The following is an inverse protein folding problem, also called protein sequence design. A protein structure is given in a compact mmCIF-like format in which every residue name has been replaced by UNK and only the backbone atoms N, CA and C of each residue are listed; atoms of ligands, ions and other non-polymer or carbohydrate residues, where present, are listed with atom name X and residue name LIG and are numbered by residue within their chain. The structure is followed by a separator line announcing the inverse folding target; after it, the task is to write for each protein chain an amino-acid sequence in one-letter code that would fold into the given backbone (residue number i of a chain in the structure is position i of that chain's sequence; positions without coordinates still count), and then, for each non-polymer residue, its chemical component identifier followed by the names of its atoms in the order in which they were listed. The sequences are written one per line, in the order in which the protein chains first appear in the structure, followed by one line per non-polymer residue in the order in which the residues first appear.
data_IF_106494171361
#
_entry.id   IF_106494171361
#
_cell.length_a   1.000
_cell.length_b   1.000
_cell.length_c   1.000
_cell.angle_alpha   90.00
_cell.angle_beta   90.00
_cell.angle_gamma   90.00
#
_symmetry.space_group_name_H-M   'P 1'
#
loop_
_entity.id
_entity.type
_entity.pdbx_description
1 polymer ?
#
# COMPACT_ATOMS: atom_id res chain seq x y z
N UNK A 1 -14.18 -18.32 -21.84
CA UNK A 1 -12.89 -17.50 -22.67
C UNK A 1 -12.02 -17.24 -21.45
N UNK A 2 -10.81 -17.55 -21.96
CA UNK A 2 -9.44 -17.59 -21.47
C UNK A 2 -8.66 -16.48 -21.79
N UNK A 3 -9.71 -15.07 -21.36
CA UNK A 3 -8.66 -13.97 -21.32
C UNK A 3 -7.89 -13.80 -20.29
N UNK A 4 -6.94 -13.14 -21.11
CA UNK A 4 -5.56 -12.68 -19.75
C UNK A 4 -5.75 -11.34 -19.96
N UNK A 5 -6.23 -10.93 -18.53
CA UNK A 5 -6.07 -8.98 -17.99
C UNK A 5 -4.90 -8.77 -18.17
N UNK A 6 -4.70 -7.05 -18.23
CA UNK A 6 -3.14 -6.81 -18.22
C UNK A 6 -3.64 -5.30 -17.93
N UNK A 7 -2.65 -5.05 -16.72
CA UNK A 7 -1.96 -3.58 -16.53
C UNK A 7 -1.45 -2.98 -17.67
N UNK A 8 -2.38 -1.97 -18.12
CA UNK A 8 -1.82 -1.13 -19.68
C UNK A 8 -1.20 -0.12 -18.85
N UNK A 9 -1.43 0.52 -17.98
CA UNK A 9 -1.10 1.93 -17.52
C UNK A 9 -1.20 1.87 -16.10
N UNK A 10 0.21 2.58 -15.49
CA UNK A 10 -0.54 3.19 -13.74
C UNK A 10 0.47 4.76 -14.15
N UNK A 11 0.25 5.14 -12.35
CA UNK A 11 0.51 6.52 -12.45
C UNK A 11 -0.09 6.90 -10.57
N UNK A 12 1.23 7.06 -10.34
CA UNK A 12 0.94 7.55 -8.63
C UNK A 12 1.04 9.55 -8.52
N UNK A 13 0.29 9.76 -7.46
CA UNK A 13 0.65 11.07 -7.09
C UNK A 13 1.82 11.07 -6.01
N UNK A 14 2.10 11.84 -5.70
CA UNK A 14 3.23 12.44 -4.11
C UNK A 14 2.32 11.97 -3.35
N UNK A 15 2.43 11.00 -2.13
CA UNK A 15 2.58 10.71 -0.79
C UNK A 15 2.84 11.81 0.12
N UNK A 16 1.80 12.13 0.81
CA UNK A 16 1.76 13.56 1.65
C UNK A 16 0.97 14.38 2.29
N UNK A 17 1.37 15.58 2.92
CA UNK A 17 -0.19 16.39 3.46
C UNK A 17 -0.33 17.44 2.08
N UNK A 18 -1.25 17.42 1.81
CA UNK A 18 -1.62 18.25 0.55
C UNK A 18 -3.17 18.72 0.77
N UNK A 19 -2.61 20.03 1.44
CA UNK A 19 -3.79 20.49 2.18
C UNK A 19 -4.33 22.25 1.66
N UNK A 20 -3.62 22.14 0.53
CA UNK A 20 -4.22 22.85 -0.54
C UNK A 20 -4.61 23.00 -2.15
N UNK A 21 -4.92 21.24 -2.38
CA UNK A 21 -5.25 20.21 -2.96
C UNK A 21 -6.71 19.99 -2.35
N UNK A 22 -7.74 19.80 -3.30
CA UNK A 22 -8.88 18.24 -3.22
C UNK A 22 -8.43 17.06 -3.84
N UNK A 23 -9.44 16.17 -3.27
CA UNK A 23 -9.07 15.10 -3.09
C UNK A 23 -9.61 14.32 -4.32
N UNK A 24 -10.23 14.75 -4.96
CA UNK A 24 -10.57 15.19 -6.29
C UNK A 24 -8.83 15.49 -7.31
N UNK A 25 -8.96 16.69 -6.69
CA UNK A 25 -7.40 16.92 -7.28
C UNK A 25 -6.18 15.82 -7.88
N UNK A 26 -6.25 15.09 -6.47
CA UNK A 26 -5.50 14.08 -6.34
C UNK A 26 -5.80 12.94 -7.24
N UNK A 27 -6.74 12.94 -6.95
CA UNK A 27 -7.36 11.67 -8.22
C UNK A 27 -7.50 11.55 -9.75
N UNK A 28 -7.56 12.95 -10.23
CA UNK A 28 -7.48 13.53 -11.82
C UNK A 28 -5.99 13.03 -12.09
N UNK A 29 -5.06 13.57 -10.82
CA UNK A 29 -3.74 13.65 -11.70
C UNK A 29 -3.25 12.16 -11.77
N UNK A 30 -3.49 11.39 -10.83
CA UNK A 30 -3.09 9.67 -10.91
C UNK A 30 -3.81 9.75 -12.19
N UNK A 31 -5.13 9.43 -12.01
CA UNK A 31 -6.16 9.07 -13.52
C UNK A 31 -5.57 9.13 -14.57
N UNK A 32 -5.23 10.46 -15.05
CA UNK A 32 -5.00 10.93 -16.51
C UNK A 32 -3.44 10.53 -16.34
N UNK A 33 -2.57 10.16 -15.77
CA UNK A 33 -1.36 10.09 -15.48
C UNK A 33 -1.45 8.65 -15.88
N UNK A 34 -2.15 7.94 -15.42
CA UNK A 34 -2.72 6.37 -15.70
C UNK A 34 -3.00 5.81 -17.41
N UNK A 35 -3.70 6.71 -17.78
CA UNK A 35 -4.28 6.78 -19.09
C UNK A 35 -3.19 7.01 -20.43
N UNK A 36 -2.36 8.42 -19.62
CA UNK A 36 -1.74 8.91 -20.70
C UNK A 36 -0.41 7.80 -20.60
N UNK A 37 0.16 7.20 -19.65
CA UNK A 37 0.91 6.23 -19.34
C UNK A 37 0.16 5.00 -20.53
N UNK A 38 -0.94 4.28 -20.59
CA UNK A 38 -1.34 3.30 -21.30
C UNK A 38 -1.73 3.65 -22.78
N UNK A 39 -1.06 4.71 -23.47
CA UNK A 39 -1.28 5.38 -24.53
C UNK A 39 -2.59 5.36 -25.00
N UNK A 40 -3.67 5.57 -24.56
CA UNK A 40 -5.09 5.80 -24.10
C UNK A 40 -5.19 7.21 -24.30
N UNK A 41 -6.39 7.31 -24.74
CA UNK A 41 -7.60 8.58 -24.48
C UNK A 41 -8.67 8.30 -23.47
N UNK A 42 -9.08 9.57 -22.99
CA UNK A 42 -10.33 9.46 -21.80
C UNK A 42 -11.72 8.30 -22.80
N UNK A 43 -11.97 8.32 -24.31
CA UNK A 43 -12.56 7.97 -24.96
C UNK A 43 -13.06 5.71 -24.84
N UNK A 44 -11.32 5.43 -24.45
CA UNK A 44 -11.15 4.34 -24.54
C UNK A 44 -11.35 3.58 -23.11
N UNK A 45 -12.23 4.34 -22.10
CA UNK A 45 -12.46 4.64 -20.98
C UNK A 45 -13.57 3.77 -20.81
N UNK A 46 -14.59 2.45 -20.47
CA UNK A 46 -15.55 1.85 -20.04
C UNK A 46 -16.53 2.23 -19.02
N UNK A 47 -15.70 2.01 -17.88
CA UNK A 47 -16.09 1.92 -16.40
C UNK A 47 -14.79 2.64 -15.29
N UNK A 48 -15.74 3.54 -14.33
CA UNK A 48 -14.41 3.75 -13.14
C UNK A 48 -14.51 3.10 -11.89
N UNK A 49 -13.90 2.06 -11.55
CA UNK A 49 -13.48 1.67 -10.43
C UNK A 49 -13.01 2.74 -8.75
N UNK A 50 -14.02 2.87 -8.37
CA UNK A 50 -13.48 4.14 -7.08
C UNK A 50 -12.91 3.80 -5.44
N UNK A 51 -12.01 3.20 -5.25
CA UNK A 51 -11.24 2.83 -3.62
C UNK A 51 -11.27 3.82 -3.36
N UNK A 52 -12.21 4.40 -1.75
CA UNK A 52 -11.98 5.24 -0.67
C UNK A 52 -12.34 5.23 0.26
N UNK A 53 -11.84 5.47 1.42
CA UNK A 53 -12.61 5.20 2.87
C UNK A 53 -13.37 6.94 3.27
N UNK A 54 -12.57 7.97 3.06
CA UNK A 54 -12.76 9.45 3.78
C UNK A 54 -13.44 10.21 2.74
N UNK A 55 -13.65 9.75 1.43
CA UNK A 55 -13.79 10.80 0.58
C UNK A 55 -15.39 11.43 0.21
N UNK A 56 -16.19 10.29 1.10
CA UNK A 56 -17.63 11.18 1.08
C UNK A 56 -18.61 10.28 -0.08
N UNK A 57 -19.48 10.68 0.22
CA UNK A 57 -20.57 10.25 -0.59
C UNK A 57 -20.33 10.22 -2.57
N UNK A 58 -20.51 9.32 -3.25
CA UNK A 58 -20.22 9.11 -5.18
C UNK A 58 -18.79 9.98 -5.15
N UNK A 59 -17.97 9.80 -4.71
CA UNK A 59 -16.45 10.26 -4.82
C UNK A 59 -16.36 10.21 -6.23
N UNK A 60 -16.39 8.70 -6.40
CA UNK A 60 -15.73 8.14 -8.02
C UNK A 60 -16.81 9.43 -9.21
N UNK A 61 -17.19 9.39 -8.95
CA UNK A 61 -18.77 10.10 -9.88
C UNK A 61 -18.14 11.62 -10.13
N UNK A 62 -17.61 12.16 -8.93
CA UNK A 62 -16.95 13.70 -9.04
C UNK A 62 -15.85 13.34 -9.79
N UNK A 63 -14.58 12.20 -9.96
CA UNK A 63 -13.83 12.07 -9.87
C UNK A 63 -13.86 12.13 -11.45
N UNK A 64 -14.72 11.34 -12.07
CA UNK A 64 -15.39 11.16 -13.65
C UNK A 64 -15.76 12.18 -14.22
N UNK A 65 -16.46 13.29 -13.19
CA UNK A 65 -17.03 14.33 -14.28
C UNK A 65 -15.62 15.41 -14.17
N UNK A 66 -15.23 15.72 -13.41
CA UNK A 66 -13.75 16.41 -13.22
C UNK A 66 -12.66 15.66 -14.03
N UNK A 67 -12.53 14.65 -14.72
CA UNK A 67 -12.15 13.76 -15.83
C UNK A 67 -12.95 13.35 -17.22
N UNK A 68 -13.85 14.07 -17.39
CA UNK A 68 -14.55 14.24 -18.33
C UNK A 68 -14.80 12.69 -18.59
N UNK A 69 -15.37 11.89 -17.91
CA UNK A 69 -15.82 10.72 -17.46
C UNK A 69 -17.27 10.05 -17.50
N UNK A 70 -17.85 11.76 -17.49
CA UNK A 70 -18.93 11.30 -16.90
C UNK A 70 -20.14 10.68 -17.64
N UNK A 71 -21.13 10.16 -17.32
CA UNK A 71 -22.16 9.23 -18.01
C UNK A 71 -21.82 7.66 -18.02
N UNK A 72 -19.96 7.84 -17.34
CA UNK A 72 -19.73 6.11 -17.58
C UNK A 72 -20.20 4.90 -15.95
N UNK A 73 -20.52 4.27 -15.83
CA UNK A 73 -20.42 3.25 -15.10
C UNK A 73 -19.50 3.52 -13.81
N UNK A 74 -19.81 4.10 -12.59
CA UNK A 74 -18.62 4.70 -11.82
C UNK A 74 -19.08 3.39 -10.18
N UNK A 75 -18.35 2.67 -9.69
CA UNK A 75 -18.39 2.41 -8.26
C UNK A 75 -17.54 2.22 -7.64
N UNK A 76 -18.21 2.90 -6.41
CA UNK A 76 -17.41 3.27 -5.37
C UNK A 76 -17.29 2.22 -4.19
N UNK A 77 -15.89 1.76 -4.06
CA UNK A 77 -15.52 0.76 -3.43
C UNK A 77 -14.88 1.25 -1.73
N UNK A 78 -15.62 0.32 -1.12
CA UNK A 78 -14.69 0.86 0.54
C UNK A 78 -14.56 -0.22 1.39
N UNK A 79 -13.42 -1.05 1.92
CA UNK A 79 -13.16 -2.11 2.23
C UNK A 79 -12.09 -1.62 3.30
N UNK A 80 -12.25 -0.57 4.17
CA UNK A 80 -10.85 -0.06 5.13
C UNK A 80 -9.64 0.36 4.07
N UNK A 81 -8.52 0.01 4.36
CA UNK A 81 -7.34 -0.03 3.57
C UNK A 81 -7.37 -0.64 2.37
N UNK A 82 -7.60 -1.45 2.90
CA UNK A 82 -7.97 -2.43 0.89
C UNK A 82 -8.61 -2.10 -0.78
N UNK A 83 -9.54 -1.27 0.03
CA UNK A 83 -10.44 -0.23 -1.29
C UNK A 83 -9.99 0.04 -1.74
N UNK A 84 -8.69 -0.03 -2.94
CA UNK A 84 -8.13 0.25 -3.43
C UNK A 84 -7.58 -1.26 -4.03
N UNK A 85 -7.56 -2.34 -3.41
CA UNK A 85 -7.02 -3.80 -4.23
C UNK A 85 -8.74 -4.39 -4.56
N UNK A 86 -9.61 -3.99 -3.61
CA UNK A 86 -11.08 -4.73 -3.83
C UNK A 86 -11.53 -3.90 -5.19
N UNK A 87 -11.17 -2.38 -5.28
CA UNK A 87 -12.15 -1.85 -6.40
C UNK A 87 -11.09 -2.51 -7.82
N UNK A 88 -9.80 -2.93 -7.46
CA UNK A 88 -9.05 -3.70 -8.71
C UNK A 88 -9.23 -5.10 -8.47
N UNK A 89 -9.56 -5.67 -7.91
CA UNK A 89 -10.32 -7.27 -7.42
C UNK A 89 -11.43 -6.95 -8.65
N UNK A 90 -12.50 -6.30 -8.20
CA UNK A 90 -14.03 -6.11 -8.99
C UNK A 90 -13.32 -5.76 -10.27
N UNK A 91 -12.87 -4.62 -10.64
CA UNK A 91 -12.72 -4.23 -12.15
C UNK A 91 -12.10 -5.54 -12.78
N UNK A 92 -10.73 -6.68 -12.29
CA UNK A 92 -10.25 -7.33 -12.99
C UNK A 92 -11.47 -8.66 -13.56
N UNK A 93 -12.57 -8.76 -12.26
CA UNK A 93 -13.73 -9.05 -12.87
C UNK A 93 -14.62 -9.04 -13.60
N UNK A 94 -14.64 -7.90 -13.57
CA UNK A 94 -15.70 -7.32 -14.88
C UNK A 94 -14.84 -7.45 -16.10
N UNK A 95 -13.54 -7.60 -16.11
CA UNK A 95 -12.65 -7.20 -18.00
C UNK A 95 -12.74 -8.92 -17.84
N UNK A 96 -12.08 -9.93 -17.15
CA UNK A 96 -11.90 -11.29 -17.04
C UNK A 96 -13.98 -11.69 -17.60
N UNK A 97 -14.70 -10.94 -17.34
CA UNK A 97 -16.12 -11.88 -17.86
C UNK A 97 -16.33 -11.45 -18.79
N UNK A 98 -16.08 -10.17 -19.25
CA UNK A 98 -16.13 -9.21 -20.82
C UNK A 98 -17.23 -8.37 -20.62
N UNK A 99 -17.30 -8.14 -19.35
CA UNK A 99 -18.19 -6.96 -19.14
C UNK A 99 -17.87 -5.78 -19.72
N UNK A 100 -16.56 -5.45 -19.59
CA UNK A 100 -16.01 -4.70 -20.40
C UNK A 100 -14.25 -4.92 -20.99
N UNK A 101 -14.27 -4.40 -21.54
CA UNK A 101 -12.84 -4.63 -22.11
C UNK A 101 -11.37 -3.47 -21.56
N UNK A 102 -12.15 -2.28 -20.99
CA UNK A 102 -10.83 -1.32 -20.20
C UNK A 102 -11.78 -0.54 -19.90
N UNK A 103 -11.06 -0.54 -18.39
CA UNK A 103 -11.66 0.38 -17.16
C UNK A 103 -10.47 0.76 -16.57
N UNK A 104 -10.79 1.84 -15.60
CA UNK A 104 -10.05 2.71 -15.30
C UNK A 104 -10.31 2.47 -13.71
N UNK A 105 -8.97 2.41 -13.05
CA UNK A 105 -9.17 1.81 -11.24
C UNK A 105 -8.81 3.07 -10.60
N UNK A 106 -9.03 3.83 -10.08
CA UNK A 106 -8.72 5.29 -8.68
C UNK A 106 -8.39 4.54 -7.46
N UNK A 107 -7.76 4.67 -7.15
CA UNK A 107 -7.52 4.79 -5.56
C UNK A 107 -7.03 6.37 -4.67
N UNK A 108 -8.06 6.53 -3.47
CA UNK A 108 -7.51 7.50 -3.30
C UNK A 108 -8.18 7.84 -1.69
N UNK A 109 -7.62 8.95 -1.26
CA UNK A 109 -7.60 9.32 0.06
C UNK A 109 -6.83 10.75 0.53
N UNK A 110 -7.52 11.63 1.26
CA UNK A 110 -7.20 12.75 1.66
C UNK A 110 -7.20 12.97 3.20
N UNK A 111 -6.30 12.10 3.92
CA UNK A 111 -6.39 12.16 6.09
C UNK A 111 -6.13 13.29 6.08
N UNK A 112 -5.66 14.29 5.64
CA UNK A 112 -4.94 15.59 6.27
C UNK A 112 -5.88 16.54 6.18
N UNK A 113 -6.86 16.58 5.85
CA UNK A 113 -8.52 16.99 6.03
C UNK A 113 -9.02 16.81 7.14
N UNK A 114 -8.63 15.71 7.88
CA UNK A 114 -9.17 14.64 9.53
C UNK A 114 -8.39 15.56 10.40
N UNK A 115 -7.28 16.16 10.26
CA UNK A 115 -6.31 16.35 11.65
C UNK A 115 -5.77 15.50 11.97
N UNK A 116 -4.73 15.58 12.79
CA UNK A 116 -3.88 14.37 13.34
C UNK A 116 -4.69 13.57 14.38
N UNK A 117 -4.15 12.78 14.69
CA UNK A 117 -4.45 11.65 15.55
C UNK A 117 -5.02 10.48 15.23
N UNK A 118 -6.01 9.37 15.58
CA UNK A 118 -6.55 8.16 15.56
C UNK A 118 -7.33 8.49 14.06
N UNK A 119 -7.86 7.37 13.44
CA UNK A 119 -8.46 7.56 12.57
C UNK A 119 -10.55 7.85 13.11
N UNK A 120 -11.23 8.18 12.43
CA UNK A 120 -12.56 8.04 13.19
C UNK A 120 -13.22 6.60 13.40
N UNK A 121 -13.40 6.16 14.51
CA UNK A 121 -13.84 4.54 14.94
C UNK A 121 -15.14 4.16 14.09
N UNK A 122 -16.01 5.27 13.48
CA UNK A 122 -17.09 4.54 12.82
C UNK A 122 -18.13 3.85 13.37
N UNK A 123 -18.08 3.89 15.01
CA UNK A 123 -18.69 2.98 15.51
C UNK A 123 -18.04 1.36 16.02
N UNK A 124 -17.31 0.75 15.38
CA UNK A 124 -16.09 0.00 15.75
C UNK A 124 -15.96 -0.09 17.15
N UNK A 125 -16.61 -1.77 17.44
CA UNK A 125 -16.48 -1.75 19.21
C UNK A 125 -15.58 -2.44 19.55
N UNK A 126 -14.13 -2.31 19.26
CA UNK A 126 -13.18 -2.59 19.71
C UNK A 126 -12.41 -1.11 20.00
N UNK A 127 -12.43 -0.24 19.04
CA UNK A 127 -11.88 1.28 19.41
C UNK A 127 -12.87 1.86 20.94
N UNK A 128 -13.97 0.83 20.35
CA UNK A 128 -14.70 2.22 21.87
C UNK A 128 -14.32 1.28 23.21
N UNK A 129 -13.87 0.33 23.03
CA UNK A 129 -13.17 -0.13 24.72
C UNK A 129 -11.96 0.23 24.65
N UNK A 130 -11.24 0.78 23.33
CA UNK A 130 -9.67 1.41 24.00
C UNK A 130 -8.92 0.94 23.15
N UNK A 131 -9.27 -0.72 22.57
CA UNK A 131 -8.60 -1.28 21.57
C UNK A 131 -8.13 -0.74 19.88
N UNK A 132 -7.25 -0.08 20.28
CA UNK A 132 -7.10 1.30 18.73
C UNK A 132 -6.19 0.76 17.91
N UNK A 133 -5.76 0.64 16.83
CA UNK A 133 -5.04 -0.01 16.00
C UNK A 133 -3.49 -0.12 16.07
N UNK A 134 -3.13 1.06 16.80
CA UNK A 134 -1.84 1.13 17.48
C UNK A 134 -1.22 -0.35 18.53
N UNK A 135 -2.44 0.04 19.34
CA UNK A 135 -2.69 -1.21 20.42
C UNK A 135 -2.84 -2.27 20.03
N UNK A 136 -3.47 -2.91 18.78
CA UNK A 136 -3.76 -4.23 18.18
C UNK A 136 -2.04 -4.30 17.76
N UNK A 137 -1.43 -3.90 16.86
CA UNK A 137 -0.37 -3.61 16.39
C UNK A 137 1.08 -4.56 17.47
N UNK A 138 0.94 -3.36 18.67
CA UNK A 138 1.73 -3.27 19.85
C UNK A 138 1.34 -5.18 20.26
N UNK A 139 0.27 -5.59 21.01
CA UNK A 139 0.16 -6.90 21.47
C UNK A 139 0.19 -7.68 20.44
N UNK A 140 0.22 -7.83 18.71
CA UNK A 140 0.96 -8.59 17.80
C UNK A 140 2.53 -8.81 18.02
N UNK A 141 2.78 -7.92 18.01
CA UNK A 141 4.47 -7.53 18.23
C UNK A 141 5.07 -8.61 19.20
N UNK A 142 4.19 -8.06 20.34
CA UNK A 142 4.79 -8.80 21.86
C UNK A 142 4.40 -10.48 21.95
N UNK A 143 3.12 -10.62 21.20
CA UNK A 143 2.73 -12.41 20.94
C UNK A 143 3.85 -12.64 20.37
N UNK A 144 4.34 -12.21 19.22
CA UNK A 144 5.19 -12.44 17.97
C UNK A 144 6.61 -12.63 18.73
N UNK A 145 6.72 -11.96 19.26
CA UNK A 145 8.60 -11.83 20.31
C UNK A 145 8.29 -12.42 21.52
N UNK A 146 7.52 -12.71 21.95
CA UNK A 146 7.15 -13.45 23.10
C UNK A 146 7.38 -15.42 22.73
N UNK A 147 6.60 -15.39 21.03
CA UNK A 147 6.71 -16.96 20.71
C UNK A 147 7.66 -17.14 19.89
N UNK A 148 8.47 -16.44 19.22
CA UNK A 148 9.63 -17.33 18.55
C UNK A 148 11.09 -16.30 18.84
N UNK A 149 10.93 -15.20 19.69
CA UNK A 149 12.24 -14.91 20.66
C UNK A 149 12.50 -13.43 19.16
N UNK A 150 13.28 -13.12 19.91
CA UNK A 150 13.96 -11.51 19.02
C UNK A 150 13.57 -10.37 20.25
N UNK A 151 14.17 -9.11 19.78
CA UNK A 151 14.07 -8.03 20.33
C UNK A 151 13.11 -6.90 19.74
N UNK A 152 12.87 -5.79 20.56
CA UNK A 152 12.20 -4.74 19.68
C UNK A 152 12.81 -4.06 18.46
N UNK A 153 14.39 -3.67 18.77
CA UNK A 153 15.36 -3.41 17.89
C UNK A 153 15.28 -4.24 16.69
N UNK A 154 14.65 -5.49 16.31
CA UNK A 154 15.16 -6.16 15.63
C UNK A 154 13.35 -5.57 14.77
N UNK A 155 12.39 -5.69 15.21
CA UNK A 155 11.07 -5.20 14.36
C UNK A 155 11.73 -3.58 14.01
N UNK A 156 12.07 -2.56 14.33
CA UNK A 156 12.51 -1.37 14.12
C UNK A 156 13.42 -1.25 13.16
N UNK A 157 14.09 -2.65 12.43
CA UNK A 157 15.18 -2.30 11.34
C UNK A 157 14.25 -2.61 10.11
N UNK A 158 12.77 -3.26 10.13
CA UNK A 158 11.88 -2.88 9.42
C UNK A 158 11.93 -1.53 8.84
N UNK A 159 11.62 -0.40 9.38
CA UNK A 159 11.37 0.89 9.33
C UNK A 159 12.71 1.49 9.01
N UNK A 160 14.10 1.43 8.84
CA UNK A 160 15.37 1.57 8.94
C UNK A 160 15.49 0.73 7.15
N UNK A 161 15.16 -0.29 6.92
CA UNK A 161 14.69 -0.77 5.25
C UNK A 161 13.70 0.02 4.59
N UNK A 162 12.72 0.12 5.06
CA UNK A 162 11.66 0.98 4.35
C UNK A 162 12.03 2.80 4.09
N UNK A 163 12.79 3.15 5.23
CA UNK A 163 13.12 4.58 5.11
C UNK A 163 14.52 4.87 4.08
N UNK A 164 15.55 3.59 4.28
CA UNK A 164 16.42 4.19 3.36
C UNK A 164 15.56 3.56 1.68
N UNK A 165 14.78 2.62 1.31
CA UNK A 165 13.61 2.91 0.16
C UNK A 165 13.06 3.52 0.01
N UNK A 166 12.56 4.35 0.41
CA UNK A 166 12.03 5.51 0.06
C UNK A 166 12.45 6.73 -0.30
N UNK A 167 13.59 6.87 0.39
CA UNK A 167 14.94 8.12 -0.11
C UNK A 167 15.25 8.03 -1.87
N UNK A 168 14.96 7.05 -2.36
CA UNK A 168 15.42 7.24 -3.68
C UNK A 168 13.79 7.00 -4.01
N UNK A 169 12.60 7.08 -3.66
CA UNK A 169 11.45 7.04 -4.16
C UNK A 169 11.09 8.46 -4.28
N UNK A 170 10.76 8.69 -5.82
CA UNK A 170 10.13 10.45 -6.12
C UNK A 170 8.50 10.46 -5.12
N UNK A 171 7.68 9.52 -5.48
CA UNK A 171 6.64 9.56 -4.77
C UNK A 171 6.21 9.36 -3.10
N UNK A 172 7.52 8.85 -2.76
CA UNK A 172 7.07 9.20 -1.19
C UNK A 172 7.18 9.73 -0.04
N UNK A 173 6.49 10.09 0.53
CA UNK A 173 6.50 11.04 1.80
C UNK A 173 7.68 11.35 2.75
N UNK A 174 8.31 10.20 2.94
CA UNK A 174 9.15 10.35 3.83
C UNK A 174 10.88 9.74 3.30
N UNK A 175 11.38 11.23 2.84
CA UNK A 175 12.98 10.78 1.90
C UNK A 175 13.96 10.42 2.86
N UNK A 176 14.08 11.02 3.94
CA UNK A 176 15.30 11.14 4.53
C UNK A 176 15.58 10.30 5.28
N UNK A 177 16.81 9.24 5.34
CA UNK A 177 17.07 8.34 5.90
C UNK A 177 17.31 8.34 7.66
N UNK A 178 16.99 7.21 7.61
CA UNK A 178 16.87 7.14 9.25
C UNK A 178 17.58 6.14 10.25
N UNK A 179 18.26 6.07 10.92
CA UNK A 179 18.82 5.24 12.27
C UNK A 179 18.11 4.43 12.85
N UNK A 180 18.60 3.29 13.51
CA UNK A 180 17.96 2.53 14.48
C UNK A 180 17.95 3.61 15.37
N UNK A 181 18.88 4.01 15.84
CA UNK A 181 18.78 4.49 17.10
C UNK A 181 17.35 5.68 17.59
N UNK A 182 17.53 6.78 16.44
CA UNK A 182 16.07 7.21 15.56
C UNK A 182 14.72 7.07 15.85
N UNK A 183 14.77 5.47 15.63
CA UNK A 183 13.58 4.72 15.29
C UNK A 183 12.98 4.50 17.08
N UNK A 184 13.84 4.03 18.08
CA UNK A 184 14.16 3.57 18.82
C UNK A 184 14.12 4.56 20.12
N UNK A 185 14.53 5.75 19.64
CA UNK A 185 14.12 7.51 20.36
C UNK A 185 12.90 7.79 20.30
N UNK A 186 12.41 7.64 19.10
CA UNK A 186 11.04 8.07 18.75
C UNK A 186 9.79 7.81 19.61
N UNK A 187 8.87 8.92 20.09
CA UNK A 187 7.56 8.56 21.29
C UNK A 187 6.74 7.56 21.05
N UNK A 188 6.86 6.67 22.20
CA UNK A 188 6.30 5.87 22.38
C UNK A 188 4.74 5.67 22.19
N UNK A 189 3.98 4.66 21.61
CA UNK A 189 2.82 4.61 20.76
C UNK A 189 2.16 3.54 21.76
N UNK A 190 2.63 2.28 21.55
CA UNK A 190 1.66 1.22 22.55
C UNK A 190 2.59 0.31 22.74
N UNK A 191 3.50 0.38 23.76
CA UNK A 191 4.81 -1.01 24.62
C UNK A 191 4.43 -1.83 23.34
N UNK A 192 5.52 -2.63 22.68
CA UNK A 192 6.55 -2.30 22.21
C UNK A 192 7.05 -1.13 21.35
N UNK A 193 5.81 -0.66 20.69
CA UNK A 193 6.43 0.10 19.25
C UNK A 193 6.34 1.23 19.10
N UNK A 194 7.17 2.36 18.65
CA UNK A 194 7.34 3.60 18.52
C UNK A 194 6.63 4.37 17.44
N UNK A 195 5.77 5.27 17.61
CA UNK A 195 5.82 6.30 16.51
C UNK A 195 5.86 6.26 15.15
N UNK A 196 7.36 5.62 14.61
CA UNK A 196 8.29 5.17 13.33
C UNK A 196 7.87 3.98 12.82
N UNK A 197 7.59 3.43 14.10
CA UNK A 197 6.97 1.81 13.30
C UNK A 197 5.54 1.52 13.08
N UNK A 198 5.34 2.64 13.24
CA UNK A 198 3.56 2.52 12.64
C UNK A 198 3.36 3.55 11.58
N UNK A 199 2.60 3.33 10.57
CA UNK A 199 1.90 4.15 9.39
C UNK A 199 0.25 3.59 9.90
N UNK A 200 -0.24 4.93 10.39
CA UNK A 200 -2.07 4.79 10.68
C UNK A 200 -3.10 3.87 9.24
N UNK A 201 -3.07 1.97 9.26
CA UNK A 201 -4.57 2.07 8.97
C UNK A 201 -4.40 0.48 8.82
N UNK A 202 -5.72 -0.25 9.00
CA UNK A 202 -6.58 -1.23 8.98
C UNK A 202 -5.79 -2.75 8.14
N UNK A 203 -5.83 -3.80 8.54
CA UNK A 203 -5.25 -5.28 7.79
C UNK A 203 -6.35 -6.23 7.28
N UNK A 204 -6.00 -6.43 6.31
CA UNK A 204 -6.53 -8.36 5.89
C UNK A 204 -6.44 -8.59 4.81
N UNK A 205 -5.17 -9.56 3.98
CA UNK A 205 -5.59 -10.75 3.09
C UNK A 205 -4.70 -12.04 4.02
N UNK A 206 -4.51 -12.77 3.18
CA UNK A 206 -4.05 -14.66 2.94
C UNK A 206 -3.54 -15.40 1.80
N UNK A 207 -2.70 -15.32 1.06
CA UNK A 207 -1.95 -15.93 0.13
C UNK A 207 -0.62 -16.20 0.44
N UNK A 208 -0.40 -17.61 -0.32
CA UNK A 208 1.15 -17.79 -0.12
C UNK A 208 2.03 -17.75 -2.10
N UNK A 209 3.09 -16.99 -1.91
CA UNK A 209 3.60 -17.45 -2.88
C UNK A 209 5.20 -17.70 -2.82
N UNK A 210 5.29 -18.50 -3.42
CA UNK A 210 6.71 -19.15 -3.97
C UNK A 210 7.13 -19.03 -5.45
N UNK A 211 8.60 -18.64 -5.52
CA UNK A 211 9.26 -17.86 -6.88
C UNK A 211 8.65 -16.83 -7.02
N UNK A 212 8.53 -15.72 -6.04
CA UNK A 212 8.42 -14.18 -6.39
C UNK A 212 9.78 -13.33 -6.50
N UNK A 213 10.39 -12.90 -7.38
CA UNK A 213 11.50 -11.78 -7.09
C UNK A 213 11.04 -10.39 -6.05
N UNK A 214 9.50 -10.24 -6.77
CA UNK A 214 9.35 -8.57 -5.78
C UNK A 214 8.50 -9.02 -5.26
N UNK A 215 7.79 -8.61 -3.87
CA UNK A 215 6.97 -8.17 -2.82
C UNK A 215 6.44 -6.72 -2.85
N UNK A 216 5.15 -6.37 -2.70
CA UNK A 216 4.80 -5.40 -1.90
C UNK A 216 4.00 -5.71 -0.81
N UNK A 217 3.96 -5.49 0.45
CA UNK A 217 3.03 -6.10 1.45
C UNK A 217 2.87 -4.98 2.37
N UNK A 218 1.67 -5.13 2.85
CA UNK A 218 0.86 -3.75 4.24
C UNK A 218 1.68 -4.10 5.43
N UNK A 219 2.76 -2.72 5.24
CA UNK A 219 3.15 -2.93 6.37
C UNK A 219 3.02 -2.11 7.28
N UNK A 220 1.49 -1.27 7.56
CA UNK A 220 1.06 -0.53 8.20
C UNK A 220 1.93 -0.50 9.48
N UNK A 221 2.33 -1.21 10.33
CA UNK A 221 3.04 -1.52 10.83
C UNK A 221 4.25 -2.57 10.55
N UNK A 222 5.49 -2.35 11.69
CA UNK A 222 6.64 -2.70 11.19
C UNK A 222 6.51 -4.40 11.05
N UNK A 223 5.63 -4.97 12.31
CA UNK A 223 5.12 -6.48 12.45
C UNK A 223 5.02 -6.80 11.63
N UNK A 224 3.96 -6.13 10.81
CA UNK A 224 2.77 -6.69 9.69
C UNK A 224 3.92 -6.99 8.31
N UNK A 225 4.65 -6.32 7.82
CA UNK A 225 5.59 -6.63 7.15
C UNK A 225 6.09 -8.20 7.74
N UNK A 226 6.94 -8.44 8.92
CA UNK A 226 7.63 -9.39 9.37
C UNK A 226 6.46 -10.48 9.31
N UNK A 227 5.04 -10.72 9.58
CA UNK A 227 4.07 -11.93 9.65
C UNK A 227 3.46 -11.95 8.15
N UNK A 228 3.70 -10.80 7.24
CA UNK A 228 3.50 -10.97 5.47
C UNK A 228 4.34 -12.36 5.30
N UNK A 229 6.30 -12.21 6.10
CA UNK A 229 6.58 -12.72 4.89
C UNK A 229 6.11 -14.26 5.09
N UNK A 230 5.75 -14.53 6.52
CA UNK A 230 5.36 -16.32 6.69
C UNK A 230 4.07 -16.30 6.38
N UNK A 231 3.20 -15.31 6.19
CA UNK A 231 1.75 -15.77 5.40
C UNK A 231 1.96 -15.85 3.90
N UNK A 232 2.77 -15.00 3.20
CA UNK A 232 2.87 -15.18 1.78
C UNK A 232 4.23 -16.78 1.38
N UNK A 233 4.64 -17.27 2.77
CA UNK A 233 5.45 -18.71 2.65
C UNK A 233 6.74 -18.11 1.81
N UNK A 234 7.56 -17.18 2.06
CA UNK A 234 9.03 -16.37 1.91
C UNK A 234 9.69 -17.02 3.01
N UNK A 235 9.15 -16.98 3.71
CA UNK A 235 10.01 -17.55 4.89
C UNK A 235 9.18 -18.51 6.03
N UNK A 236 9.30 -19.92 6.64
CA UNK A 236 8.83 -20.39 7.54
C UNK A 236 8.36 -19.57 8.73
N UNK A 237 7.18 -20.40 9.62
CA UNK A 237 6.25 -19.32 10.39
C UNK A 237 7.48 -19.11 11.99
N UNK A 238 7.95 -17.69 11.97
CA UNK A 238 8.71 -17.45 13.48
C UNK A 238 9.94 -17.00 12.56
N UNK A 239 10.45 -17.72 11.70
CA UNK A 239 11.71 -17.29 10.85
C UNK A 239 11.36 -15.57 10.34
N UNK A 240 10.34 -14.93 9.98
CA UNK A 240 9.92 -13.70 9.97
C UNK A 240 11.41 -12.85 10.34
N UNK A 241 11.57 -12.83 11.21
CA UNK A 241 12.41 -11.70 11.64
C UNK A 241 13.99 -11.96 11.00
N UNK A 242 14.28 -13.49 11.02
CA UNK A 242 15.54 -13.82 10.35
C UNK A 242 15.51 -13.23 8.75
N UNK A 243 14.27 -13.40 8.19
CA UNK A 243 14.26 -12.97 6.78
C UNK A 243 14.86 -11.40 6.73
N UNK A 244 14.11 -10.73 7.71
CA UNK A 244 14.80 -9.40 7.65
C UNK A 244 15.78 -8.96 7.63
N UNK A 245 16.96 -9.45 8.82
CA UNK A 245 17.82 -9.39 9.51
C UNK A 245 19.42 -9.72 8.83
N UNK A 246 19.03 -11.14 7.64
CA UNK A 246 19.88 -11.30 7.05
C UNK A 246 19.86 -10.81 5.77
N UNK A 247 18.72 -9.87 5.51
CA UNK A 247 19.08 -9.06 4.47
C UNK A 247 18.29 -10.25 3.00
N UNK A 248 17.28 -10.94 3.22
CA UNK A 248 16.51 -12.08 2.24
C UNK A 248 15.56 -10.91 2.06
N UNK A 249 15.04 -9.65 2.91
CA UNK A 249 14.28 -8.83 1.90
C UNK A 249 14.40 -7.44 1.51
N UNK A 250 15.86 -7.64 1.55
CA UNK A 250 16.63 -6.80 0.59
C UNK A 250 16.76 -6.83 -0.79
N UNK A 251 16.55 -5.31 -1.47
CA UNK A 251 16.83 -5.40 -2.58
C UNK A 251 17.77 -6.66 -4.12
N UNK A 252 18.59 -7.21 -3.49
CA UNK A 252 19.26 -8.71 -3.57
C UNK A 252 19.32 -9.52 -2.55
N UNK A 253 18.49 -9.71 -2.03
CA UNK A 253 18.19 -10.78 -1.71
C UNK A 253 17.12 -11.78 -1.92
N UNK A 254 16.40 -12.78 -1.50
CA UNK A 254 15.83 -13.85 -2.30
C UNK A 254 14.71 -13.69 -2.83
N UNK A 255 14.32 -12.40 -2.01
CA UNK A 255 13.02 -11.81 -2.22
C UNK A 255 12.72 -9.83 -2.10
N UNK A 256 12.75 -9.35 -3.11
CA UNK A 256 12.96 -7.77 -2.36
C UNK A 256 11.70 -7.11 -2.06
N UNK A 257 11.03 -7.08 -1.44
CA UNK A 257 10.21 -6.58 -0.39
C UNK A 257 9.86 -5.11 -0.01
N UNK A 258 8.84 -4.85 -0.55
CA UNK A 258 8.58 -3.28 -0.10
C UNK A 258 9.62 -2.00 -1.32
N UNK A 259 9.83 -2.51 -2.07
CA UNK A 259 11.31 -1.55 -3.19
C UNK A 259 11.13 0.15 -2.91
N UNK A 260 9.66 0.39 -2.84
CA UNK A 260 9.35 1.78 -2.93
C UNK A 260 9.10 2.23 -1.48
N UNK A 261 9.39 1.65 -0.59
CA UNK A 261 9.77 2.13 1.16
C UNK A 261 8.21 1.76 1.65
N UNK A 262 7.88 0.87 1.14
CA UNK A 262 6.34 0.53 1.93
C UNK A 262 5.12 1.63 2.39
N UNK A 263 3.88 1.48 3.75
CA UNK A 263 3.32 1.93 3.86
C UNK A 263 4.17 3.07 5.01
N UNK A 264 5.09 2.11 5.80
CA UNK A 264 6.13 2.86 6.53
C UNK A 264 6.61 4.11 6.15
N UNK A 265 7.12 4.68 4.59
CA UNK A 265 8.03 5.38 4.45
C UNK A 265 7.12 6.03 3.21
N UNK A 266 6.37 5.72 2.49
CA UNK A 266 6.14 5.96 1.14
C UNK A 266 5.02 6.81 1.20
N UNK A 267 4.63 6.23 2.36
CA UNK A 267 2.71 6.75 2.89
C UNK A 267 1.33 6.02 2.53
N UNK A 268 0.77 5.98 3.83
CA UNK A 268 -0.94 5.12 3.66
C UNK A 268 -2.00 5.44 3.13
N UNK A 269 -1.99 6.44 2.37
CA UNK A 269 -3.30 6.91 1.72
C UNK A 269 -4.12 5.42 1.57
N UNK A 270 -5.18 5.12 2.73
CA UNK A 270 -6.22 3.95 2.69
C UNK A 270 -6.47 3.47 0.81
N UNK A 271 -7.38 4.34 0.42
CA UNK A 271 -8.21 3.87 -0.75
C UNK A 271 -7.32 4.22 -2.15
N UNK A 272 -5.73 4.25 -1.88
CA UNK A 272 -4.82 4.69 -2.48
C UNK A 272 -3.91 3.27 -2.43
N UNK A 273 -3.30 3.01 -1.48
CA UNK A 273 -2.45 2.31 -1.00
C UNK A 273 -2.52 1.08 -1.69
N UNK A 274 -3.36 -0.26 -1.85
CA UNK A 274 -3.26 -1.10 -2.82
C UNK A 274 -3.06 -0.44 -4.32
N UNK A 275 -3.26 -0.33 -4.48
CA UNK A 275 -3.39 0.58 -5.93
C UNK A 275 -1.97 1.43 -6.22
N UNK A 276 -1.38 2.09 -5.26
CA UNK A 276 0.35 2.13 -5.13
C UNK A 276 1.50 0.93 -5.61
N UNK A 277 1.03 -0.15 -4.19
CA UNK A 277 1.53 -1.37 -4.64
C UNK A 277 1.61 -1.92 -5.88
N UNK A 278 0.97 -2.38 -6.29
CA UNK A 278 0.61 -2.47 -8.02
C UNK A 278 1.12 -1.58 -8.95
N UNK A 279 1.24 -0.28 -8.63
CA UNK A 279 2.13 0.27 -9.64
C UNK A 279 3.29 0.83 -9.06
N UNK A 280 4.15 -0.02 -8.27
CA UNK A 280 5.36 0.09 -7.47
C UNK A 280 5.65 -1.72 -8.52
N UNK A 281 4.69 -2.55 -8.67
CA UNK A 281 5.56 -3.41 -9.00
C UNK A 281 5.35 -3.48 -10.36
N UNK A 282 4.39 -2.69 -10.73
CA UNK A 282 3.90 -2.30 -12.56
C UNK A 282 5.29 -2.02 -13.02
N UNK A 283 6.27 -0.99 -12.79
CA UNK A 283 7.09 -0.13 -12.90
C UNK A 283 8.36 -0.65 -12.71
N UNK A 284 8.24 -2.31 -11.41
CA UNK A 284 9.53 -2.97 -11.04
C UNK A 284 9.76 -4.00 -12.31
N UNK A 285 8.25 -4.51 -12.88
CA UNK A 285 8.49 -5.38 -13.90
C UNK A 285 8.63 -4.47 -15.38
N UNK A 286 8.48 -3.79 -15.38
CA UNK A 286 9.12 -2.71 -16.81
C UNK A 286 10.66 -2.10 -16.59
N UNK A 287 11.32 -2.15 -15.48
CA UNK A 287 12.67 -2.13 -15.07
C UNK A 287 12.42 -0.13 -15.26
N UNK A 288 11.53 0.60 -14.61
CA UNK A 288 11.25 1.90 -14.09
C UNK A 288 11.22 2.47 -12.95
N UNK A 289 11.67 1.84 -11.88
CA UNK A 289 12.12 2.36 -10.58
C UNK A 289 13.25 2.67 -10.49
N UNK A 290 14.21 2.82 -11.21
CA UNK A 290 15.98 3.57 -11.14
C UNK A 290 16.46 2.76 -10.16
N UNK A 291 16.94 3.92 -9.29
CA UNK A 291 17.62 3.08 -8.23
C UNK A 291 17.05 1.84 -7.13
N UNK A 292 15.75 1.82 -6.99
CA UNK A 292 15.16 0.80 -6.11
C UNK A 292 14.84 -0.46 -7.16
N UNK A 293 15.57 -0.60 -8.54
CA UNK A 293 15.06 -1.96 -9.38
C UNK A 293 15.84 -3.27 -9.03
N UNK A 294 15.37 -3.86 -8.85
CA UNK A 294 15.17 -5.50 -9.02
C UNK A 294 16.18 -6.01 -10.07
N UNK A 295 17.36 -6.37 -10.51
CA UNK A 295 17.48 -6.63 -11.38
C UNK A 295 17.17 -8.06 -11.93
N UNK A 296 16.42 -8.33 -13.08
CA UNK A 296 16.18 -9.55 -13.66
C UNK A 296 14.12 -9.97 -12.96
N UNK A 297 13.59 -9.10 -12.56
CA UNK A 297 12.27 -9.30 -11.85
C UNK A 297 11.33 -9.51 -13.16
N UNK A 298 10.84 -10.90 -12.37
CA UNK A 298 9.84 -11.49 -13.92
C UNK A 298 8.56 -11.75 -13.15
N UNK A 299 8.42 -11.40 -11.57
CA UNK A 299 7.04 -12.61 -11.10
C UNK A 299 7.13 -11.21 -9.86
N UNK A 300 6.23 -11.00 -10.11
CA UNK A 300 5.28 -9.85 -8.78
C UNK A 300 4.41 -10.39 -7.87
N UNK A 301 4.20 -10.13 -6.56
CA UNK A 301 2.94 -10.06 -6.12
C UNK A 301 2.89 -8.74 -4.97
N UNK A 302 1.37 -8.32 -4.92
CA UNK A 302 0.68 -7.58 -3.84
C UNK A 302 -0.03 -7.99 -3.02
N UNK A 303 -0.08 -7.93 -1.43
CA UNK A 303 -0.84 -8.06 -0.41
C UNK A 303 -0.95 -7.17 0.33
#
# INVERSE_FOLDING_TARGET
MNGSTRIVGVAQTVFGKHRDRTIESLAVEAGVGAVRDAGLDRTGIEALFCGNVFGGSLLGQRIGKEMGLDGLPTFNHENACASGAAALHDAIGAVTSGQYETVLVIGVEQLSALGGGLLPSGGDPEMNIGLTQPAAYAMRTESYLSRFGGRPEDIAQVVVKSRQRASQNRFAQYRTPTSLDEVMASRLLADPITLRSVEQAYSSAGVTARNVDVAEVHDAAAIGEVMYYEALGLCERGEGMDFVLSGESAKAGATAVNTGGGLLSRGHPLGATGLAQVAELTAQLRGETGANQVDGAEVAVAH
#
